data_IF_782567903867
#
_entry.id   IF_782567903867
#
_cell.length_a   1.000
_cell.length_b   1.000
_cell.length_c   1.000
_cell.angle_alpha   90.00
_cell.angle_beta   90.00
_cell.angle_gamma   90.00
#
_symmetry.space_group_name_H-M   'P 1'
#
loop_
_entity.id
_entity.type
_entity.pdbx_description
1 polymer ?
#
# COMPACT_ATOMS: atom_id res chain seq x y z
N UNK A 1 49.90 -17.16 -52.26
CA UNK A 1 48.73 -17.70 -51.68
C UNK A 1 48.91 -17.96 -50.39
N UNK A 2 48.41 -16.88 -49.29
CA UNK A 2 48.46 -17.01 -47.61
C UNK A 2 47.06 -16.53 -47.05
N UNK A 3 46.44 -17.95 -46.73
CA UNK A 3 45.03 -17.92 -46.72
C UNK A 3 45.03 -17.49 -45.17
N UNK A 4 43.96 -16.38 -44.61
CA UNK A 4 44.01 -15.75 -43.51
C UNK A 4 43.20 -16.98 -41.73
N UNK A 5 43.71 -16.37 -40.72
CA UNK A 5 42.83 -17.30 -39.89
C UNK A 5 41.79 -17.32 -39.16
N UNK A 6 41.04 -18.13 -38.72
CA UNK A 6 40.07 -18.04 -37.72
C UNK A 6 39.76 -19.17 -36.43
N UNK A 7 41.26 -18.88 -35.74
CA UNK A 7 41.10 -19.49 -34.16
C UNK A 7 39.77 -18.90 -33.77
N UNK A 8 38.67 -19.62 -33.14
CA UNK A 8 38.20 -20.07 -32.12
C UNK A 8 36.61 -20.25 -32.20
N UNK A 9 36.57 -21.85 -31.41
CA UNK A 9 35.38 -22.66 -31.58
C UNK A 9 35.14 -22.03 -30.15
N UNK A 10 33.77 -21.20 -30.27
CA UNK A 10 32.84 -20.67 -29.25
C UNK A 10 32.35 -22.00 -28.57
N UNK A 11 32.78 -22.06 -27.00
CA UNK A 11 31.85 -22.76 -26.36
C UNK A 11 30.54 -22.44 -25.91
N UNK A 12 29.05 -22.98 -26.36
CA UNK A 12 28.41 -22.46 -25.46
C UNK A 12 28.39 -22.23 -23.79
N UNK A 13 27.77 -20.53 -23.54
CA UNK A 13 27.73 -20.30 -22.32
C UNK A 13 26.78 -20.89 -21.67
N UNK A 14 26.59 -21.92 -21.04
CA UNK A 14 25.43 -22.05 -20.24
C UNK A 14 24.94 -21.27 -18.60
N UNK A 15 24.46 -20.44 -19.36
CA UNK A 15 23.69 -19.21 -18.51
C UNK A 15 23.03 -19.90 -16.77
N UNK A 16 23.58 -20.07 -16.18
CA UNK A 16 23.27 -20.66 -15.01
C UNK A 16 23.24 -19.60 -14.11
N UNK A 17 21.84 -19.36 -13.46
CA UNK A 17 21.76 -18.31 -11.81
C UNK A 17 22.04 -16.77 -12.00
N UNK A 18 20.71 -16.09 -12.14
CA UNK A 18 20.41 -15.95 -10.99
C UNK A 18 19.82 -14.31 -11.14
N UNK A 19 18.64 -14.27 -10.90
CA UNK A 19 17.73 -13.24 -10.27
C UNK A 19 16.45 -13.52 -10.30
N UNK A 20 15.65 -12.89 -9.02
CA UNK A 20 14.41 -12.68 -8.80
C UNK A 20 13.43 -13.63 -9.50
N UNK A 21 12.78 -14.36 -8.33
CA UNK A 21 11.03 -14.86 -8.26
C UNK A 21 10.58 -13.74 -8.41
N UNK A 22 10.23 -13.90 -9.98
CA UNK A 22 8.33 -12.83 -10.46
C UNK A 22 8.23 -14.07 -10.27
N UNK A 23 7.63 -14.56 -8.60
CA UNK A 23 6.55 -14.89 -8.34
C UNK A 23 5.22 -13.37 -8.40
N UNK A 24 4.47 -13.60 -10.00
CA UNK A 24 3.01 -13.12 -10.13
C UNK A 24 2.29 -14.22 -9.99
N UNK A 25 2.21 -14.22 -7.92
CA UNK A 25 1.12 -14.81 -7.56
C UNK A 25 1.48 -14.28 -6.42
N UNK A 26 0.07 -13.37 -5.79
CA UNK A 26 -1.21 -14.32 -6.35
C UNK A 26 -2.57 -13.13 -6.47
N UNK A 27 -3.48 -13.58 -6.52
CA UNK A 27 -5.04 -13.38 -6.00
C UNK A 27 -5.35 -12.06 -6.38
N UNK A 28 -6.93 -11.92 -6.33
CA UNK A 28 -7.49 -11.10 -6.16
C UNK A 28 -8.11 -11.40 -4.76
N UNK A 29 -7.08 -11.02 -3.82
CA UNK A 29 -7.01 -10.97 -2.10
C UNK A 29 -8.68 -11.08 -1.60
N UNK A 30 -9.08 -11.76 -1.72
CA UNK A 30 -10.54 -12.04 -1.22
C UNK A 30 -10.07 -12.08 0.11
N UNK A 31 -10.81 -11.38 1.36
CA UNK A 31 -10.86 -10.73 2.54
C UNK A 31 -10.21 -11.97 3.24
N UNK A 32 -8.75 -11.64 3.64
CA UNK A 32 -8.32 -11.72 4.93
C UNK A 32 -8.04 -11.89 6.37
N UNK A 33 -8.33 -12.64 7.45
CA UNK A 33 -8.34 -12.44 8.81
C UNK A 33 -8.24 -11.41 9.48
N UNK A 34 -7.24 -10.45 8.68
CA UNK A 34 -6.87 -8.88 9.11
C UNK A 34 -6.95 -7.80 8.63
N UNK A 35 -8.36 -7.82 7.16
CA UNK A 35 -8.71 -6.91 6.87
C UNK A 35 -9.85 -6.15 7.50
N UNK A 36 -9.94 -4.78 7.26
CA UNK A 36 -10.41 -4.30 8.05
C UNK A 36 -11.32 -2.76 7.50
N UNK A 37 -12.56 -2.93 7.81
CA UNK A 37 -13.63 -2.14 7.25
C UNK A 37 -13.29 -0.51 7.68
N UNK A 38 -12.74 0.26 7.08
CA UNK A 38 -12.29 1.63 7.49
C UNK A 38 -13.68 2.09 6.71
N UNK A 39 -14.33 3.17 7.66
CA UNK A 39 -15.22 4.10 7.70
C UNK A 39 -14.88 5.42 8.19
N UNK A 40 -14.59 6.54 6.89
CA UNK A 40 -13.84 7.62 6.81
C UNK A 40 -15.15 8.98 6.66
N UNK A 41 -15.54 9.41 7.57
CA UNK A 41 -16.29 10.49 7.92
C UNK A 41 -15.83 11.63 7.27
N UNK A 42 -16.32 12.23 6.49
CA UNK A 42 -16.29 13.71 5.95
C UNK A 42 -17.06 14.57 6.56
N UNK A 43 -15.89 15.96 6.74
CA UNK A 43 -16.72 16.94 6.94
C UNK A 43 -17.68 18.10 6.09
N UNK A 44 -18.71 17.16 5.10
CA UNK A 44 -19.71 17.38 4.62
C UNK A 44 -20.61 16.49 4.68
N UNK A 45 -20.57 15.63 5.75
CA UNK A 45 -21.49 14.69 5.72
C UNK A 45 -21.78 13.35 5.22
N UNK A 46 -20.82 13.09 4.57
CA UNK A 46 -20.87 11.58 3.44
C UNK A 46 -20.10 10.87 4.52
N UNK A 47 -19.99 9.44 4.40
CA UNK A 47 -19.17 8.60 4.60
C UNK A 47 -18.57 7.90 3.58
N UNK A 48 -17.53 7.77 3.41
CA UNK A 48 -16.35 6.65 2.83
C UNK A 48 -16.21 5.50 3.07
N UNK A 49 -16.23 4.25 2.64
CA UNK A 49 -16.10 3.18 3.07
C UNK A 49 -14.88 2.26 2.29
N UNK A 50 -13.64 2.21 3.09
CA UNK A 50 -12.30 1.23 2.91
C UNK A 50 -12.35 -0.28 3.17
N UNK A 51 -11.63 -1.18 2.57
CA UNK A 51 -11.52 -1.93 2.65
C UNK A 51 -9.82 -1.99 2.86
N UNK A 52 -9.41 -2.51 4.16
CA UNK A 52 -7.62 -2.38 3.54
C UNK A 52 -6.92 -3.59 5.02
N UNK A 53 -6.28 -3.66 4.66
CA UNK A 53 -5.47 -4.66 5.86
C UNK A 53 -4.60 -3.99 7.05
N UNK A 54 -5.08 -3.94 8.35
CA UNK A 54 -5.01 -3.38 9.75
C UNK A 54 -3.20 -2.67 9.72
N UNK A 55 -2.53 -3.86 8.99
CA UNK A 55 -1.18 -2.80 8.63
C UNK A 55 -0.38 -1.79 7.92
N UNK A 56 -1.76 -1.17 7.37
CA UNK A 56 -1.94 -0.30 6.41
C UNK A 56 -1.11 0.96 7.22
N UNK A 57 -0.19 1.45 6.92
CA UNK A 57 0.41 2.76 6.95
C UNK A 57 -0.72 3.84 6.99
N UNK A 58 -1.29 5.00 7.98
CA UNK A 58 -1.91 6.11 7.71
C UNK A 58 -1.49 7.08 6.52
N UNK A 59 0.03 7.36 5.92
CA UNK A 59 0.03 7.99 5.26
C UNK A 59 -0.05 7.35 3.58
N UNK A 60 -0.23 6.15 3.89
CA UNK A 60 -0.96 5.21 2.46
C UNK A 60 -2.23 5.34 1.96
N UNK A 61 -2.88 5.15 3.22
CA UNK A 61 -4.36 5.49 3.69
C UNK A 61 -4.82 6.90 3.49
N UNK A 62 -3.86 7.91 3.97
CA UNK A 62 -4.37 9.55 3.16
C UNK A 62 -3.81 9.62 2.01
N UNK A 63 -2.97 8.98 1.26
CA UNK A 63 -2.55 9.58 -0.20
C UNK A 63 -3.72 8.56 -0.85
N UNK A 64 -4.11 7.64 -0.80
CA UNK A 64 -5.34 6.75 -1.36
C UNK A 64 -6.25 7.83 -0.98
N UNK A 65 -7.11 8.55 0.27
CA UNK A 65 -8.13 9.41 0.38
C UNK A 65 -7.62 10.90 -0.48
N UNK A 66 -6.85 11.35 -0.62
CA UNK A 66 -5.86 12.62 -1.42
C UNK A 66 -6.27 12.01 -2.93
N UNK A 67 -6.03 11.37 -3.23
CA UNK A 67 -6.69 10.88 -4.59
C UNK A 67 -8.01 10.92 -5.01
N UNK A 68 -8.75 10.33 -3.87
CA UNK A 68 -10.14 10.01 -4.43
C UNK A 68 -10.87 11.45 -3.84
N UNK A 69 -10.89 12.13 -3.18
CA UNK A 69 -10.96 13.37 -2.58
C UNK A 69 -10.76 14.80 -3.63
N UNK A 70 -9.29 14.36 -4.47
CA UNK A 70 -9.10 15.51 -5.27
C UNK A 70 -8.31 16.49 -4.24
N UNK A 71 -8.20 16.00 -3.23
CA UNK A 71 -7.22 17.52 -2.16
C UNK A 71 -6.19 17.00 -2.42
N UNK A 72 -5.05 18.09 -1.30
CA UNK A 72 -4.00 17.65 -1.42
C UNK A 72 -3.31 16.90 0.15
N UNK A 73 -2.72 16.02 0.11
CA UNK A 73 -2.03 15.21 1.43
C UNK A 73 -2.11 16.37 2.30
N UNK A 74 -1.73 16.92 2.36
CA UNK A 74 -1.07 17.94 3.36
C UNK A 74 -2.00 18.61 4.09
N UNK A 75 -3.28 18.75 3.37
CA UNK A 75 -4.80 19.64 3.71
C UNK A 75 -5.85 18.63 4.86
N UNK A 76 -5.32 17.18 4.05
CA UNK A 76 -6.32 15.94 4.72
C UNK A 76 -5.60 15.68 6.48
N UNK A 77 -6.41 15.88 7.15
CA UNK A 77 -6.09 15.17 8.98
C UNK A 77 -7.18 13.97 9.02
N UNK A 78 -6.49 12.78 9.93
CA UNK A 78 -7.47 12.05 9.97
C UNK A 78 -7.22 11.80 11.27
N UNK A 79 -8.14 11.63 12.12
CA UNK A 79 -8.39 11.62 13.49
C UNK A 79 -9.12 10.09 13.95
N UNK A 80 -9.00 9.42 14.98
CA UNK A 80 -9.45 8.36 15.35
C UNK A 80 -9.65 8.52 16.73
N UNK A 81 -10.94 8.35 17.60
CA UNK A 81 -11.30 8.50 18.63
C UNK A 81 -10.52 10.02 19.49
N UNK A 82 -10.70 10.83 18.78
CA UNK A 82 -9.97 12.51 18.97
C UNK A 82 -8.54 12.78 19.26
N UNK A 83 -7.84 11.72 18.39
CA UNK A 83 -6.72 11.30 18.35
C UNK A 83 -6.16 11.65 17.17
N UNK A 84 -5.50 12.67 17.10
CA UNK A 84 -4.80 12.91 15.25
C UNK A 84 -4.05 11.33 14.60
N UNK A 85 -4.42 10.43 13.69
CA UNK A 85 -3.32 9.60 13.07
C UNK A 85 -2.32 10.23 12.29
N UNK A 86 -0.85 9.87 12.84
CA UNK A 86 0.29 10.72 12.45
C UNK A 86 0.92 9.79 12.09
N UNK A 87 1.61 9.88 10.63
CA UNK A 87 2.49 9.17 9.74
C UNK A 87 3.99 9.15 10.30
N UNK A 88 4.67 7.90 10.59
CA UNK A 88 4.29 6.96 9.70
C UNK A 88 3.88 5.37 10.41
N UNK A 89 2.92 6.12 11.40
CA UNK A 89 2.29 4.43 12.03
C UNK A 89 1.40 3.68 11.14
N UNK A 90 1.25 2.97 11.35
CA UNK A 90 -0.06 1.61 10.81
C UNK A 90 -1.42 2.07 11.71
N UNK A 91 -2.50 1.58 11.08
CA UNK A 91 -3.68 1.48 11.68
C UNK A 91 -3.85 0.83 13.11
N UNK A 92 -3.22 -0.29 12.96
CA UNK A 92 -2.98 -1.51 14.24
C UNK A 92 -2.68 -0.88 15.19
N UNK A 93 -1.28 0.07 15.12
CA UNK A 93 -0.81 0.65 15.94
C UNK A 93 -1.54 1.45 16.85
N UNK A 94 -2.26 3.04 16.02
CA UNK A 94 -3.42 3.85 16.65
C UNK A 94 -4.18 3.32 17.26
N UNK A 95 -4.63 2.20 17.18
CA UNK A 95 -5.86 1.63 17.21
C UNK A 95 -5.80 0.50 18.29
N UNK A 96 -4.70 0.25 19.19
CA UNK A 96 -3.83 -0.89 19.93
C UNK A 96 -4.89 -2.09 20.29
N UNK A 97 -5.96 -2.30 19.69
CA UNK A 97 -6.71 -3.57 19.54
C UNK A 97 -6.54 -4.46 18.12
N UNK A 98 -6.29 -5.63 18.44
CA UNK A 98 -6.47 -7.12 17.39
C UNK A 98 -7.78 -7.28 17.73
N UNK A 99 -8.16 -7.47 16.11
CA UNK A 99 -9.52 -8.00 16.07
C UNK A 99 -10.37 -6.58 16.10
N UNK A 100 -10.33 -5.70 15.54
CA UNK A 100 -11.59 -4.88 14.64
C UNK A 100 -12.01 -5.25 13.23
N UNK A 101 -12.86 -5.67 12.91
CA UNK A 101 -13.53 -5.76 11.80
C UNK A 101 -13.66 -3.81 11.22
N UNK A 102 -14.44 -3.45 12.33
CA UNK A 102 -14.55 -1.99 11.63
C UNK A 102 -13.96 -0.76 12.56
N UNK A 103 -13.70 0.09 11.83
CA UNK A 103 -12.98 1.47 12.60
C UNK A 103 -13.98 2.55 12.33
N UNK A 104 -14.20 3.47 12.31
CA UNK A 104 -14.87 5.30 11.88
C UNK A 104 -13.60 5.88 12.57
N UNK A 105 -13.28 6.72 11.38
CA UNK A 105 -12.08 7.61 11.09
C UNK A 105 -12.34 9.01 10.46
N UNK A 106 -12.73 10.42 11.18
CA UNK A 106 -13.19 11.15 10.78
C UNK A 106 -11.92 12.15 10.41
N UNK A 107 -12.27 12.51 9.10
CA UNK A 107 -11.53 13.30 8.48
C UNK A 107 -11.53 14.89 8.23
N UNK A 108 -10.54 15.71 8.61
CA UNK A 108 -10.59 16.83 8.48
C UNK A 108 -9.75 17.62 7.38
N UNK A 109 -10.31 18.77 7.12
CA UNK A 109 -9.82 19.30 5.30
C UNK A 109 -8.73 20.77 6.65
N UNK A 110 -7.54 21.60 6.64
CA UNK A 110 -7.26 22.45 6.65
C UNK A 110 -7.42 23.80 5.12
N UNK A 111 -8.15 24.53 5.23
CA UNK A 111 -7.78 25.49 4.19
C UNK A 111 -6.13 26.29 3.88
#
# INVERSE_FOLDING_TARGET
MEERPTGMRSLPLTEKKGEANRLIQSSADGPTKEDLEIYFHLPNGETLTMLENGGIEIGHLKLKLSKLLGKPYQQIFLTYNNMSMLDPLSIIDVIKKTNLEKIHIEVGYSD
#
